data_IF_984266043368
#
_entry.id   IF_984266043368
#
_cell.length_a   1.000
_cell.length_b   1.000
_cell.length_c   1.000
_cell.angle_alpha   90.00
_cell.angle_beta   90.00
_cell.angle_gamma   90.00
#
_symmetry.space_group_name_H-M   'P 1'
#
loop_
_entity.id
_entity.type
_entity.pdbx_description
1 polymer ?
#
# COMPACT_ATOMS: atom_id res chain seq x y z
N UNK A 1 16.74 30.14 -19.22
CA UNK A 1 15.93 29.47 -19.47
C UNK A 1 14.72 30.21 -19.40
N UNK A 2 13.91 29.61 -19.80
CA UNK A 2 12.31 30.21 -20.09
C UNK A 2 11.89 30.25 -18.56
N UNK A 3 11.11 30.21 -17.81
CA UNK A 3 9.91 29.97 -16.77
C UNK A 3 9.25 28.78 -16.65
N UNK A 4 8.62 28.49 -17.67
CA UNK A 4 8.15 27.38 -18.60
C UNK A 4 9.02 26.59 -18.92
N UNK A 5 10.59 26.48 -19.37
CA UNK A 5 11.30 25.08 -19.19
C UNK A 5 11.38 24.88 -17.79
N UNK A 6 11.22 25.45 -16.71
CA UNK A 6 11.46 25.26 -15.25
C UNK A 6 10.71 24.15 -14.59
N UNK A 7 9.06 24.43 -15.28
CA UNK A 7 8.03 24.31 -14.49
C UNK A 7 7.77 22.88 -15.70
N UNK A 8 8.12 22.78 -16.72
CA UNK A 8 8.23 21.44 -17.77
C UNK A 8 9.41 20.73 -16.79
N UNK A 9 10.40 20.73 -16.60
CA UNK A 9 11.43 20.19 -15.68
C UNK A 9 10.88 19.52 -14.49
N UNK A 10 10.18 20.27 -13.58
CA UNK A 10 9.79 20.11 -12.75
C UNK A 10 8.85 19.08 -12.42
N UNK A 11 7.70 19.14 -13.11
CA UNK A 11 6.62 17.76 -13.97
C UNK A 11 7.63 16.76 -13.85
N UNK A 12 8.53 16.82 -15.47
CA UNK A 12 8.58 16.00 -16.25
C UNK A 12 9.79 14.59 -14.86
N UNK A 13 10.55 15.60 -13.69
CA UNK A 13 11.32 15.23 -12.87
C UNK A 13 10.45 14.55 -11.66
N UNK A 14 9.31 14.91 -11.49
CA UNK A 14 8.60 14.09 -10.95
C UNK A 14 7.70 13.08 -11.58
N UNK A 15 7.35 12.86 -12.49
CA UNK A 15 7.06 11.59 -13.12
C UNK A 15 8.41 10.67 -12.68
N UNK A 16 9.74 11.11 -13.56
CA UNK A 16 10.71 10.43 -13.60
C UNK A 16 11.14 9.82 -11.99
N UNK A 17 10.74 10.78 -10.80
CA UNK A 17 11.30 9.89 -9.79
C UNK A 17 10.35 8.92 -9.17
N UNK A 18 8.76 9.44 -9.55
CA UNK A 18 7.75 8.22 -9.53
C UNK A 18 8.26 7.06 -9.73
N UNK A 19 8.53 6.92 -10.98
CA UNK A 19 9.18 5.72 -11.60
C UNK A 19 10.09 5.11 -11.33
N UNK A 20 10.95 5.83 -10.53
CA UNK A 20 12.36 5.02 -10.24
C UNK A 20 12.21 5.01 -8.63
N UNK A 21 11.65 5.29 -7.90
CA UNK A 21 11.42 5.78 -6.13
C UNK A 21 10.19 5.88 -6.16
N UNK A 22 8.86 5.03 -6.42
CA UNK A 22 7.41 4.61 -6.34
C UNK A 22 6.89 5.33 -5.00
N UNK A 23 7.55 4.97 -3.67
CA UNK A 23 7.61 5.20 -2.22
C UNK A 23 7.40 6.44 -2.42
N UNK A 24 7.96 7.12 -2.99
CA UNK A 24 7.57 8.91 -2.36
C UNK A 24 6.52 9.75 -2.59
N UNK A 25 5.60 8.83 -3.35
CA UNK A 25 3.86 9.42 -3.37
C UNK A 25 3.77 11.04 -3.94
N UNK A 26 4.95 11.18 -5.35
CA UNK A 26 5.26 12.49 -5.38
C UNK A 26 3.95 13.31 -6.29
N UNK A 27 3.12 12.04 -6.16
CA UNK A 27 2.00 12.81 -6.98
C UNK A 27 0.95 13.61 -5.43
N UNK A 28 1.33 13.64 -4.28
CA UNK A 28 0.32 13.99 -3.72
C UNK A 28 1.04 14.68 -2.74
N UNK A 29 2.71 15.24 -3.42
CA UNK A 29 2.62 16.17 -2.52
C UNK A 29 2.24 17.72 -3.14
N UNK A 30 2.38 18.79 -2.72
CA UNK A 30 1.45 20.04 -2.60
C UNK A 30 2.28 20.84 -3.60
N UNK A 31 3.63 20.78 -3.45
CA UNK A 31 4.66 21.32 -4.80
C UNK A 31 4.21 21.20 -6.05
N UNK A 32 4.21 19.79 -6.25
CA UNK A 32 4.00 19.16 -7.48
C UNK A 32 2.01 19.35 -8.18
N UNK A 33 1.44 18.76 -7.23
CA UNK A 33 0.01 19.60 -7.96
C UNK A 33 0.41 21.36 -8.40
N UNK A 34 0.67 21.95 -7.38
CA UNK A 34 0.86 23.45 -7.77
C UNK A 34 1.69 23.89 -9.13
N UNK A 35 2.45 22.65 -9.60
CA UNK A 35 3.52 22.86 -10.36
C UNK A 35 2.63 22.60 -11.96
N UNK A 36 1.79 21.59 -11.56
CA UNK A 36 0.58 21.00 -12.96
C UNK A 36 -0.41 22.08 -12.94
N UNK A 37 -0.68 23.00 -11.95
CA UNK A 37 -1.65 23.64 -11.99
C UNK A 37 -1.00 24.85 -12.75
N UNK A 38 -0.10 25.41 -12.63
CA UNK A 38 0.57 26.30 -13.24
C UNK A 38 1.09 26.39 -14.48
N UNK A 39 1.67 24.92 -14.82
CA UNK A 39 1.37 24.45 -16.68
C UNK A 39 0.68 24.43 -17.07
N UNK A 40 -0.94 23.76 -16.55
CA UNK A 40 -1.70 24.10 -16.88
C UNK A 40 -2.72 25.20 -17.48
N UNK A 41 -2.45 26.04 -16.61
CA UNK A 41 -2.82 27.71 -16.49
C UNK A 41 -2.23 28.41 -17.65
N UNK A 42 -1.09 28.27 -18.05
CA UNK A 42 -0.20 28.24 -18.57
C UNK A 42 -0.36 27.69 -20.36
N UNK A 43 -0.75 26.93 -20.74
CA UNK A 43 -1.52 25.98 -21.67
C UNK A 43 -2.57 26.68 -21.91
N UNK A 44 -3.57 26.58 -20.91
CA UNK A 44 -5.11 27.32 -21.48
C UNK A 44 -4.61 28.69 -21.80
N UNK A 45 -3.89 29.66 -21.29
CA UNK A 45 -3.76 30.78 -21.33
C UNK A 45 -3.27 30.57 -23.30
N UNK A 46 -2.13 30.26 -23.36
CA UNK A 46 -1.51 29.94 -24.85
C UNK A 46 -2.33 29.45 -25.55
N UNK A 47 -3.79 28.46 -25.65
CA UNK A 47 -4.38 27.62 -26.10
C UNK A 47 -5.61 28.64 -26.78
N UNK A 48 -5.52 30.04 -26.15
CA UNK A 48 -6.78 30.93 -26.55
C UNK A 48 -7.33 30.73 -27.28
N UNK A 49 -6.96 30.28 -28.60
CA UNK A 49 -7.38 30.03 -30.38
C UNK A 49 -8.14 29.04 -30.43
N UNK A 50 -7.75 27.84 -29.36
CA UNK A 50 -8.56 26.65 -29.25
C UNK A 50 -9.62 25.71 -28.20
N UNK A 51 -10.50 26.84 -27.63
CA UNK A 51 -11.51 26.30 -26.67
C UNK A 51 -11.58 24.72 -26.38
N UNK A 52 -10.93 23.89 -27.52
CA UNK A 52 -10.96 22.47 -27.38
C UNK A 52 -9.53 22.10 -26.97
N UNK A 53 -8.60 22.67 -27.27
CA UNK A 53 -7.66 22.13 -26.61
C UNK A 53 -7.07 23.00 -25.12
N UNK A 54 -7.47 24.03 -24.66
CA UNK A 54 -8.08 24.48 -23.46
C UNK A 54 -8.89 23.47 -22.83
N UNK A 55 -9.57 22.91 -22.84
CA UNK A 55 -10.51 22.43 -22.62
C UNK A 55 -10.02 21.18 -21.82
N UNK A 56 -8.86 20.67 -23.40
CA UNK A 56 -8.70 19.08 -22.51
C UNK A 56 -7.25 19.04 -22.06
N UNK A 57 -6.54 20.13 -21.77
CA UNK A 57 -5.25 20.34 -20.77
C UNK A 57 -5.67 20.67 -19.26
N UNK A 58 -7.27 21.67 -19.72
CA UNK A 58 -8.12 21.79 -17.99
C UNK A 58 -8.14 20.18 -17.40
N UNK A 59 -9.29 19.64 -18.44
CA UNK A 59 -9.54 18.57 -17.84
C UNK A 59 -8.67 17.28 -17.62
N UNK A 60 -7.16 17.16 -18.08
CA UNK A 60 -6.03 16.09 -17.82
C UNK A 60 -5.23 17.05 -17.10
N UNK A 61 -5.13 18.02 -16.42
CA UNK A 61 -4.39 19.00 -15.25
C UNK A 61 -5.56 18.70 -13.88
N UNK A 62 -7.31 19.06 -14.05
CA UNK A 62 -8.09 18.47 -13.02
C UNK A 62 -7.87 16.93 -12.65
N UNK A 63 -8.02 16.19 -13.71
CA UNK A 63 -7.38 14.54 -13.08
C UNK A 63 -6.43 14.41 -12.42
N UNK A 64 -5.05 14.94 -12.59
CA UNK A 64 -3.99 14.75 -11.96
C UNK A 64 -4.43 15.45 -10.56
N UNK A 65 -4.66 16.33 -10.21
CA UNK A 65 -4.86 17.17 -9.47
C UNK A 65 -5.72 16.92 -8.27
N UNK A 66 -6.55 16.12 -8.89
CA UNK A 66 -7.98 15.64 -8.03
C UNK A 66 -7.08 14.20 -7.97
N UNK A 67 -6.35 13.68 -8.41
CA UNK A 67 -5.98 12.07 -7.65
C UNK A 67 -5.02 12.40 -6.56
N UNK A 68 -3.87 13.46 -7.11
CA UNK A 68 -3.12 13.88 -6.14
C UNK A 68 -3.68 14.69 -4.55
N UNK A 69 -4.24 15.46 -4.79
CA UNK A 69 -4.76 16.02 -3.58
C UNK A 69 -5.97 15.24 -3.11
N UNK A 70 -6.66 14.58 -3.30
CA UNK A 70 -8.26 14.01 -2.96
C UNK A 70 -8.15 12.43 -2.84
N UNK A 71 -7.15 11.47 -3.53
CA UNK A 71 -6.97 10.35 -3.42
C UNK A 71 -6.31 9.99 -2.47
N UNK A 72 -6.33 8.52 -2.05
CA UNK A 72 -5.72 8.02 -1.04
C UNK A 72 -3.78 7.94 -1.13
N UNK A 73 -3.43 8.01 0.16
CA UNK A 73 -2.35 7.63 -0.25
C UNK A 73 -1.93 6.52 -0.56
N UNK A 74 -0.34 6.19 -1.72
CA UNK A 74 -0.62 4.96 -1.25
C UNK A 74 0.21 3.71 -0.22
N UNK A 75 -0.69 2.76 -0.11
CA UNK A 75 -0.74 1.93 1.26
C UNK A 75 -0.53 0.38 0.41
N UNK A 76 -0.19 -0.25 1.48
CA UNK A 76 -0.24 -1.84 1.11
C UNK A 76 -1.06 -2.07 2.32
N UNK A 77 -2.64 -3.12 1.74
CA UNK A 77 -3.04 -3.84 2.63
C UNK A 77 -2.78 -5.06 2.68
N UNK A 78 -2.71 -5.71 3.65
CA UNK A 78 -2.44 -6.84 3.51
C UNK A 78 -3.26 -7.40 4.83
N UNK A 79 -3.93 -9.11 4.19
CA UNK A 79 -5.03 -9.65 4.45
C UNK A 79 -4.43 -10.89 5.17
N UNK A 80 -4.91 -11.63 6.54
CA UNK A 80 -4.59 -13.15 6.55
C UNK A 80 -5.54 -13.84 5.79
N UNK A 81 -5.41 -15.12 5.41
CA UNK A 81 -5.63 -15.79 4.69
C UNK A 81 -7.53 -16.13 5.41
N UNK A 82 -8.16 -15.99 4.27
CA UNK A 82 -9.74 -16.46 4.95
C UNK A 82 -10.30 -14.88 5.29
N UNK A 83 -9.64 -14.13 5.04
CA UNK A 83 -10.41 -12.53 6.14
C UNK A 83 -10.92 -11.90 4.70
N UNK A 84 -11.60 -10.45 5.40
CA UNK A 84 -11.71 -9.39 4.08
C UNK A 84 -11.59 -8.06 4.62
N UNK A 85 -10.76 -7.38 3.87
CA UNK A 85 -10.77 -6.17 4.53
C UNK A 85 -11.52 -4.74 3.57
N UNK A 86 -12.12 -4.04 4.39
CA UNK A 86 -12.66 -2.84 3.23
C UNK A 86 -11.80 -1.76 3.08
N UNK A 87 -12.19 -1.40 1.32
CA UNK A 87 -11.26 -0.26 0.93
C UNK A 87 -12.17 0.88 0.61
N UNK A 88 -12.55 1.56 1.73
CA UNK A 88 -13.47 2.84 1.20
C UNK A 88 -13.11 3.49 0.07
N UNK A 89 -11.43 3.63 -0.28
CA UNK A 89 -11.26 4.25 -1.40
C UNK A 89 -11.68 3.74 -2.44
N UNK A 90 -11.35 2.64 -2.57
CA UNK A 90 -11.95 1.47 -3.88
C UNK A 90 -13.34 1.19 -3.62
N UNK A 91 -14.50 1.63 -2.59
CA UNK A 91 -15.48 1.36 -2.92
C UNK A 91 -15.97 0.14 -2.82
N UNK A 92 -14.26 -0.94 -2.37
CA UNK A 92 -14.92 -2.49 -1.95
C UNK A 92 -14.41 -3.23 -1.07
N UNK A 93 -14.62 -4.46 -1.02
CA UNK A 93 -14.02 -5.53 -0.01
C UNK A 93 -12.78 -6.30 -0.91
N UNK A 94 -11.38 -6.02 -0.65
CA UNK A 94 -10.36 -7.15 -0.77
C UNK A 94 -10.87 -8.04 0.59
N UNK A 95 -11.48 -9.90 -0.69
CA UNK A 95 -11.04 -10.85 0.02
C UNK A 95 -9.69 -11.63 -0.64
N UNK A 96 -9.16 -11.86 1.11
CA UNK A 96 -8.07 -12.72 0.81
C UNK A 96 -8.44 -14.41 0.92
N UNK A 97 -7.53 -14.79 -0.01
CA UNK A 97 -8.04 -16.46 -0.37
C UNK A 97 -7.32 -17.00 0.84
N UNK A 98 -7.60 -18.39 1.13
CA UNK A 98 -7.21 -19.25 2.09
C UNK A 98 -5.58 -19.42 1.68
N UNK A 99 -4.98 -19.70 2.46
CA UNK A 99 -3.21 -19.88 2.69
C UNK A 99 -2.88 -21.09 1.90
N UNK A 100 -3.88 -21.96 1.48
CA UNK A 100 -3.16 -23.01 0.63
C UNK A 100 -3.95 -22.64 -0.59
N UNK A 101 -4.68 -22.30 -0.77
CA UNK A 101 -5.57 -21.66 -2.67
C UNK A 101 -4.44 -20.89 -3.50
N UNK A 102 -3.99 -21.49 -4.26
CA UNK A 102 -3.06 -20.95 -5.65
C UNK A 102 -4.44 -19.94 -6.30
N UNK A 103 -5.18 -19.12 -5.37
CA UNK A 103 -6.23 -17.81 -6.08
C UNK A 103 -5.75 -16.37 -5.66
N UNK A 104 -6.02 -15.67 -6.61
CA UNK A 104 -5.81 -13.88 -6.31
C UNK A 104 -6.54 -13.71 -5.41
N UNK A 105 -6.29 -12.36 -4.72
CA UNK A 105 -7.08 -11.83 -3.50
C UNK A 105 -8.48 -11.15 -4.67
N UNK A 106 -9.36 -11.30 -3.69
CA UNK A 106 -10.56 -10.75 -5.38
C UNK A 106 -11.14 -9.14 -4.45
N UNK A 107 -11.57 -8.32 -5.70
CA UNK A 107 -12.59 -6.77 -4.79
C UNK A 107 -13.38 -7.55 -5.19
N UNK A 108 -14.19 -7.10 -4.48
CA UNK A 108 -15.46 -7.55 -3.99
C UNK A 108 -16.47 -5.78 -4.13
N UNK A 109 -17.65 -5.54 -4.98
CA UNK A 109 -17.81 -4.42 -5.36
C UNK A 109 -19.48 -5.42 -5.18
N UNK A 110 -20.06 -5.33 -4.74
CA UNK A 110 -21.62 -5.24 -4.21
C UNK A 110 -21.76 -7.06 -5.18
N UNK A 111 -22.08 -7.18 -5.61
CA UNK A 111 -22.45 -8.46 -6.63
C UNK A 111 -21.66 -8.80 -7.41
N UNK A 112 -20.52 -8.35 -8.04
CA UNK A 112 -19.62 -8.47 -8.52
C UNK A 112 -18.10 -8.42 -7.68
N UNK A 113 -17.53 -9.85 -8.10
CA UNK A 113 -15.89 -10.17 -7.70
C UNK A 113 -15.04 -10.05 -8.69
N UNK A 114 -14.15 -9.47 -8.45
CA UNK A 114 -12.98 -9.53 -9.82
C UNK A 114 -11.40 -9.60 -9.16
N UNK A 115 -10.72 -10.88 -9.53
CA UNK A 115 -9.28 -10.92 -9.21
C UNK A 115 -8.46 -9.61 -9.84
N UNK A 116 -7.73 -9.58 -8.56
CA UNK A 116 -6.56 -8.49 -8.40
C UNK A 116 -5.11 -9.62 -8.69
N UNK A 117 -4.71 -9.12 -10.27
CA UNK A 117 -3.49 -9.71 -10.09
C UNK A 117 -2.35 -9.13 -10.15
N UNK A 118 -1.27 -9.38 -11.05
CA UNK A 118 -0.31 -8.52 -10.84
C UNK A 118 -0.07 -7.46 -12.61
N UNK A 119 -1.29 -7.58 -12.86
CA UNK A 119 -1.74 -6.41 -13.80
C UNK A 119 -2.86 -5.83 -13.51
N UNK A 120 -2.71 -4.59 -13.10
CA UNK A 120 -3.63 -3.43 -12.43
C UNK A 120 -4.99 -3.78 -12.56
N UNK A 121 -6.00 -3.63 -11.74
CA UNK A 121 -7.13 -3.65 -11.45
C UNK A 121 -7.66 -2.16 -11.34
N UNK A 122 -8.23 -1.71 -11.81
CA UNK A 122 -8.73 -0.18 -12.00
C UNK A 122 -10.09 -0.33 -11.25
N UNK A 123 -10.48 0.29 -10.58
CA UNK A 123 -12.27 0.62 -10.22
C UNK A 123 -12.07 2.29 -10.53
N UNK A 124 -12.75 2.73 -11.49
CA UNK A 124 -12.90 4.13 -11.68
C UNK A 124 -14.16 4.64 -11.18
N UNK A 125 -14.17 5.00 -9.98
CA UNK A 125 -14.94 5.49 -8.80
C UNK A 125 -14.79 7.00 -8.75
N UNK A 126 -16.40 7.19 -9.76
CA UNK A 126 -17.07 9.01 -8.96
C UNK A 126 -17.15 9.06 -7.53
N UNK A 127 -16.06 9.21 -6.79
CA UNK A 127 -16.45 9.44 -5.57
C UNK A 127 -16.49 10.78 -5.14
N UNK A 128 -17.43 11.43 -4.40
CA UNK A 128 -17.58 12.94 -3.71
C UNK A 128 -17.71 13.66 -4.85
N UNK A 129 -18.25 13.30 -6.06
CA UNK A 129 -18.23 14.60 -7.24
C UNK A 129 -16.70 14.72 -7.83
N UNK A 130 -15.60 13.80 -7.32
CA UNK A 130 -14.24 14.31 -8.23
C UNK A 130 -13.69 13.21 -8.96
N UNK A 131 -13.78 13.24 -10.04
CA UNK A 131 -13.11 11.79 -11.19
C UNK A 131 -12.13 11.76 -10.63
N UNK A 132 -11.99 10.54 -10.03
CA UNK A 132 -10.47 9.60 -9.49
C UNK A 132 -10.33 8.21 -10.12
N UNK A 133 -9.42 7.51 -10.45
CA UNK A 133 -9.33 6.04 -10.47
C UNK A 133 -8.54 5.86 -9.01
N UNK A 134 -9.02 4.83 -7.97
CA UNK A 134 -7.92 3.99 -7.33
C UNK A 134 -7.85 3.01 -7.64
N UNK A 135 -6.49 2.70 -8.02
CA UNK A 135 -5.48 1.05 -8.37
C UNK A 135 -5.54 0.58 -7.18
N UNK A 136 -6.00 -1.25 -7.33
CA UNK A 136 -5.41 -1.72 -6.66
C UNK A 136 -4.31 -3.14 -7.03
N UNK A 137 -2.97 -3.18 -6.90
CA UNK A 137 -2.13 -3.88 -7.66
C UNK A 137 -1.30 -5.13 -6.52
N UNK A 138 -1.30 -6.65 -6.96
CA UNK A 138 -0.89 -7.47 -6.06
C UNK A 138 0.38 -7.03 -5.53
N UNK A 139 0.82 -7.14 -4.52
CA UNK A 139 1.71 -6.89 -3.78
C UNK A 139 2.47 -7.46 -3.03
N UNK A 140 2.61 -8.89 -3.80
CA UNK A 140 3.17 -10.19 -3.25
C UNK A 140 4.94 -10.38 -2.33
N UNK A 141 4.13 -10.05 -1.24
CA UNK A 141 5.54 -9.87 -0.21
C UNK A 141 5.10 -9.52 1.32
N UNK A 142 4.30 -9.67 1.60
CA UNK A 142 3.75 -9.35 2.90
C UNK A 142 3.88 -10.80 3.72
N UNK A 143 5.28 -10.56 4.77
CA UNK A 143 5.68 -11.60 5.90
C UNK A 143 4.50 -11.41 7.04
N UNK A 144 3.98 -12.56 7.21
CA UNK A 144 2.80 -12.96 8.42
C UNK A 144 3.29 -14.31 9.13
N UNK A 145 2.74 -14.42 10.26
CA UNK A 145 3.01 -15.69 11.02
C UNK A 145 1.49 -15.95 11.36
N UNK A 146 1.45 -17.37 11.43
CA UNK A 146 0.17 -17.45 12.51
C UNK A 146 0.36 -18.48 13.53
N UNK A 147 0.11 -17.29 14.66
CA UNK A 147 0.53 -17.97 15.96
C UNK A 147 -0.65 -18.43 16.85
N UNK A 148 0.16 -20.05 17.31
CA UNK A 148 -0.59 -20.50 18.25
C UNK A 148 -0.36 -20.25 19.37
N UNK A 149 -1.63 -19.53 20.61
CA UNK A 149 -1.13 -19.36 21.56
C UNK A 149 -2.11 -20.19 22.62
N UNK A 150 -1.07 -21.18 23.13
CA UNK A 150 -2.29 -21.61 24.33
C UNK A 150 -2.19 -20.83 25.95
N UNK A 151 -3.16 -20.95 26.31
CA UNK A 151 -3.02 -20.38 28.03
C UNK A 151 -3.06 -21.61 28.48
N UNK A 152 -2.75 -20.63 30.10
CA UNK A 152 -2.40 -21.61 31.53
C UNK A 152 -3.75 -22.11 32.01
N UNK A 153 -5.19 -21.88 31.01
CA UNK A 153 -5.94 -22.34 31.27
C UNK A 153 -6.41 -23.37 30.11
N UNK A 154 -5.35 -23.86 29.13
CA UNK A 154 -5.63 -24.87 28.44
C UNK A 154 -6.16 -23.95 26.91
N UNK A 155 -7.25 -23.26 27.14
CA UNK A 155 -7.53 -22.66 26.04
C UNK A 155 -6.46 -22.36 25.15
N UNK A 156 -7.12 -22.54 24.04
CA UNK A 156 -5.71 -22.47 22.55
C UNK A 156 -6.81 -21.86 21.87
N UNK A 157 -5.81 -20.70 20.70
CA UNK A 157 -6.56 -19.65 19.60
C UNK A 157 -5.32 -19.57 18.77
N UNK A 158 -5.66 -19.43 17.60
CA UNK A 158 -4.90 -19.12 16.60
C UNK A 158 -5.24 -17.34 16.39
N UNK A 159 -4.13 -16.64 16.18
CA UNK A 159 -3.84 -15.47 15.89
C UNK A 159 -3.51 -14.89 14.79
N UNK A 160 -4.03 -14.81 13.48
CA UNK A 160 -2.88 -14.14 12.60
C UNK A 160 -2.12 -12.79 12.83
N UNK A 161 -0.70 -12.86 12.38
CA UNK A 161 0.36 -11.50 13.35
C UNK A 161 0.14 -11.55 11.37
N UNK A 162 0.34 -9.55 11.58
CA UNK A 162 0.51 -9.15 10.68
C UNK A 162 2.04 -8.38 10.65
N UNK A 163 3.38 -9.17 10.53
CA UNK A 163 4.62 -8.60 10.55
C UNK A 163 4.97 -7.50 9.62
N UNK A 164 4.52 -6.67 9.49
CA UNK A 164 4.40 -5.48 7.83
C UNK A 164 3.94 -4.04 8.69
N UNK A 165 3.25 -4.11 9.78
CA UNK A 165 3.16 -2.79 9.37
C UNK A 165 3.63 -1.78 10.34
N UNK A 166 4.58 -2.21 11.34
CA UNK A 166 5.39 -1.75 12.23
C UNK A 166 6.89 -2.60 11.67
N UNK A 167 8.17 -1.56 11.61
CA UNK A 167 9.14 -2.05 11.75
C UNK A 167 10.27 -1.26 12.88
N UNK A 168 11.27 -1.71 13.54
CA UNK A 168 11.72 -1.42 14.23
C UNK A 168 13.32 -2.18 14.30
N UNK A 169 14.47 -0.93 14.69
CA UNK A 169 16.08 -1.57 14.37
C UNK A 169 16.86 -2.21 15.79
N UNK A 170 16.71 -3.19 15.44
CA UNK A 170 17.15 -4.38 16.38
C UNK A 170 18.71 -4.92 16.05
N UNK A 171 19.86 -4.47 16.39
CA UNK A 171 21.17 -4.91 15.97
C UNK A 171 21.59 -3.89 14.52
N UNK A 172 20.98 -3.57 14.28
CA UNK A 172 21.31 -2.66 12.67
C UNK A 172 20.40 -3.14 11.39
N UNK A 173 19.50 -4.15 12.41
CA UNK A 173 18.55 -4.28 11.14
C UNK A 173 17.08 -4.18 11.32
N UNK A 174 16.51 -3.05 10.07
CA UNK A 174 15.42 -3.15 10.09
C UNK A 174 14.24 -4.23 9.71
N UNK A 175 13.77 -4.38 11.20
CA UNK A 175 12.88 -5.71 11.57
C UNK A 175 11.26 -5.92 11.92
N UNK A 176 10.72 -6.28 10.71
CA UNK A 176 8.98 -6.04 11.04
C UNK A 176 8.62 -6.60 12.65
N UNK A 177 7.74 -5.92 12.98
CA UNK A 177 6.89 -6.56 14.22
C UNK A 177 5.74 -6.24 14.10
N UNK A 178 4.67 -7.04 15.45
CA UNK A 178 3.59 -6.72 15.40
C UNK A 178 3.09 -6.75 16.72
N UNK A 179 1.92 -5.89 17.38
CA UNK A 179 1.58 -5.84 18.74
C UNK A 179 0.78 -6.32 18.63
N UNK A 180 0.25 -7.42 19.82
CA UNK A 180 -1.40 -7.68 20.00
C UNK A 180 -1.48 -8.53 21.71
N UNK A 181 -3.40 -7.98 22.05
CA UNK A 181 -3.54 -8.07 23.23
C UNK A 181 -3.73 -10.06 23.26
N UNK A 182 -3.47 -10.28 24.46
CA UNK A 182 -3.97 -11.89 24.27
C UNK A 182 -5.16 -11.33 26.05
N UNK A 183 -6.67 -11.16 25.79
CA UNK A 183 -7.18 -10.74 26.89
C UNK A 183 -7.69 -11.39 28.47
N UNK A 184 -7.80 -12.38 27.58
CA UNK A 184 -8.03 -13.46 28.94
C UNK A 184 -6.94 -14.06 29.75
N UNK A 185 -5.51 -13.04 29.11
CA UNK A 185 -4.08 -13.32 30.21
C UNK A 185 -3.74 -11.84 30.42
N UNK A 186 -4.65 -11.14 30.22
CA UNK A 186 -4.15 -9.80 30.54
C UNK A 186 -2.46 -9.59 29.99
N UNK A 187 -2.17 -9.97 28.81
CA UNK A 187 -0.77 -9.69 28.28
C UNK A 187 -0.89 -9.02 27.15
N UNK A 188 0.30 -8.20 26.80
CA UNK A 188 0.79 -7.27 25.02
C UNK A 188 1.57 -8.97 25.01
N UNK A 189 1.67 -8.97 23.61
CA UNK A 189 2.68 -9.74 22.88
C UNK A 189 3.23 -8.34 21.69
N UNK A 190 4.25 -8.49 21.77
CA UNK A 190 5.35 -8.22 20.54
C UNK A 190 5.31 -9.08 19.89
N UNK A 191 5.80 -9.54 18.87
CA UNK A 191 6.17 -10.53 17.92
C UNK A 191 7.67 -9.76 16.83
N UNK A 192 8.36 -10.41 16.69
CA UNK A 192 9.71 -9.69 15.61
C UNK A 192 10.01 -10.47 14.97
N UNK A 193 9.86 -10.40 13.37
CA UNK A 193 10.73 -11.44 12.50
C UNK A 193 11.50 -11.02 12.36
N UNK A 194 12.72 -12.10 12.32
CA UNK A 194 13.84 -12.44 11.68
C UNK A 194 14.10 -13.29 10.46
N UNK A 195 14.44 -13.09 9.22
CA UNK A 195 14.52 -14.02 8.61
C UNK A 195 15.81 -14.82 8.50
N UNK A 196 15.69 -16.00 7.92
CA UNK A 196 16.44 -16.49 8.27
C UNK A 196 18.29 -15.96 8.08
N UNK A 197 18.24 -15.77 7.10
CA UNK A 197 19.68 -14.71 7.04
C UNK A 197 19.90 -13.68 8.35
N UNK A 198 18.90 -13.18 8.30
CA UNK A 198 19.31 -12.14 9.55
C UNK A 198 19.52 -13.26 10.70
N UNK A 199 18.92 -14.13 10.88
CA UNK A 199 18.67 -14.71 12.26
C UNK A 199 20.48 -15.40 12.50
N UNK A 200 20.88 -15.85 11.21
CA UNK A 200 22.03 -16.08 11.49
C UNK A 200 23.00 -15.15 11.22
N UNK A 201 23.10 -14.17 10.94
CA UNK A 201 24.09 -13.13 11.34
C UNK A 201 24.16 -12.70 12.62
N UNK A 202 23.41 -13.61 13.64
CA UNK A 202 23.21 -12.81 15.33
C UNK A 202 23.78 -14.37 15.86
N UNK A 203 25.28 -13.74 16.70
CA UNK A 203 25.56 -14.81 17.58
C UNK A 203 24.59 -15.62 18.11
N UNK A 204 23.73 -15.46 18.98
CA UNK A 204 22.81 -15.77 19.36
C UNK A 204 21.90 -16.70 18.67
N UNK A 205 21.70 -16.68 17.23
CA UNK A 205 20.95 -17.17 16.63
C UNK A 205 21.19 -18.08 15.51
N UNK A 206 22.59 -17.87 15.67
CA UNK A 206 23.40 -18.75 14.48
C UNK A 206 23.22 -19.78 13.87
N UNK A 207 22.72 -20.39 15.13
CA UNK A 207 22.06 -22.13 15.00
C UNK A 207 20.78 -22.06 14.56
N UNK A 208 20.38 -21.15 13.56
CA UNK A 208 18.75 -20.85 13.34
C UNK A 208 18.76 -21.15 11.86
N UNK A 209 18.50 -22.34 11.50
CA UNK A 209 18.01 -22.84 10.07
C UNK A 209 16.89 -22.53 9.23
N UNK A 210 15.93 -21.38 9.78
CA UNK A 210 14.44 -21.17 9.85
C UNK A 210 14.30 -19.88 10.26
N UNK A 211 13.06 -19.43 9.63
CA UNK A 211 13.40 -17.58 10.05
C UNK A 211 12.58 -18.20 11.79
N UNK A 212 13.11 -16.63 12.61
CA UNK A 212 12.47 -17.25 14.24
C UNK A 212 11.56 -15.46 14.24
N UNK A 213 10.55 -16.00 15.26
CA UNK A 213 9.99 -14.96 16.01
C UNK A 213 10.93 -14.61 17.53
N UNK A 214 11.35 -13.21 17.51
CA UNK A 214 11.28 -12.69 18.70
C UNK A 214 9.93 -12.42 19.69
N UNK A 215 9.81 -12.63 20.66
CA UNK A 215 8.64 -12.44 21.27
C UNK A 215 9.15 -11.82 22.99
N UNK A 216 8.08 -10.30 23.18
CA UNK A 216 8.48 -10.05 23.78
C UNK A 216 7.32 -9.61 25.00
N UNK A 217 7.12 -9.71 26.18
CA UNK A 217 5.95 -9.94 26.89
C UNK A 217 6.07 -8.59 27.72
N UNK A 218 4.98 -7.84 27.95
CA UNK A 218 4.26 -6.86 28.49
C UNK A 218 2.95 -6.97 29.60
N UNK A 219 2.40 -6.48 30.40
CA UNK A 219 1.27 -6.52 31.04
C UNK A 219 0.48 -5.36 30.33
N UNK A 220 -0.88 -5.94 31.09
CA UNK A 220 -1.92 -4.60 30.48
C UNK A 220 -1.41 -2.93 30.49
N UNK A 221 -0.77 -3.05 31.58
CA UNK A 221 -0.01 -1.83 31.58
C UNK A 221 1.34 -1.36 30.93
N UNK A 222 1.93 -2.14 30.59
CA UNK A 222 2.74 -2.04 29.65
C UNK A 222 4.14 -2.30 30.44
N UNK A 223 3.89 -2.99 31.27
CA UNK A 223 5.41 -3.79 31.94
C UNK A 223 5.94 -4.57 32.00
N UNK A 224 7.09 -4.92 31.33
CA UNK A 224 7.54 -6.16 30.80
C UNK A 224 7.84 -7.20 31.82
N UNK A 225 7.31 -8.14 31.94
CA UNK A 225 6.98 -9.30 32.22
C UNK A 225 8.69 -10.05 32.79
N UNK A 226 8.56 -10.44 33.98
CA UNK A 226 9.86 -11.26 34.03
C UNK A 226 10.07 -12.72 33.44
N UNK A 227 11.06 -13.11 33.11
CA UNK A 227 11.67 -14.02 31.40
C UNK A 227 10.40 -14.07 30.66
N UNK A 228 9.72 -13.04 30.14
CA UNK A 228 8.53 -12.25 29.18
C UNK A 228 9.76 -12.32 27.32
N UNK A 229 11.01 -12.55 27.63
CA UNK A 229 11.54 -12.61 26.35
C UNK A 229 11.97 -13.84 26.09
N UNK A 230 11.60 -13.95 24.82
CA UNK A 230 12.38 -15.47 24.18
C UNK A 230 12.18 -15.27 22.60
N UNK A 231 12.48 -16.41 21.89
CA UNK A 231 12.94 -16.79 20.78
C UNK A 231 12.48 -17.98 20.20
N UNK A 232 11.37 -18.23 19.37
CA UNK A 232 10.68 -19.37 18.79
C UNK A 232 10.95 -19.37 17.11
N UNK A 233 11.62 -20.70 16.84
CA UNK A 233 12.03 -21.28 15.70
C UNK A 233 10.72 -21.29 14.68
N UNK A 234 10.77 -21.19 13.58
CA UNK A 234 9.05 -21.14 13.12
C UNK A 234 8.42 -22.92 12.98
N UNK A 235 7.48 -23.09 13.13
CA UNK A 235 6.96 -23.89 13.84
C UNK A 235 7.48 -24.72 14.98
N UNK A 236 8.09 -24.13 16.20
CA UNK A 236 8.08 -24.54 17.41
C UNK A 236 7.59 -23.68 18.74
N UNK A 237 7.50 -23.81 19.88
CA UNK A 237 6.70 -23.55 20.66
C UNK A 237 7.84 -22.98 21.64
N UNK A 238 7.59 -21.90 22.25
CA UNK A 238 8.25 -21.50 23.56
C UNK A 238 7.27 -21.06 24.40
N UNK A 239 7.15 -21.30 26.09
CA UNK A 239 6.71 -21.09 26.72
C UNK A 239 7.47 -19.83 27.93
N UNK A 240 6.36 -18.32 28.18
CA UNK A 240 6.98 -17.69 27.91
C UNK A 240 5.51 -16.92 29.07
N UNK A 241 5.59 -16.46 30.25
CA UNK A 241 4.87 -15.75 30.92
C UNK A 241 3.66 -16.61 31.29
N UNK A 242 3.47 -17.80 31.07
CA UNK A 242 2.75 -18.94 31.36
C UNK A 242 1.77 -18.73 29.86
N UNK A 243 2.36 -18.34 28.62
CA UNK A 243 1.73 -18.58 27.74
C UNK A 243 2.58 -19.46 26.64
N UNK A 244 1.80 -20.36 25.94
CA UNK A 244 2.85 -21.21 25.06
C UNK A 244 2.34 -20.45 23.46
N UNK A 245 3.64 -20.27 22.81
CA UNK A 245 3.39 -19.07 21.85
C UNK A 245 4.13 -19.96 20.37
N UNK A 246 3.12 -20.72 19.22
CA UNK A 246 4.25 -21.29 18.19
C UNK A 246 3.61 -20.93 17.00
N UNK A 247 4.50 -20.09 16.86
CA UNK A 247 4.41 -19.50 15.23
C UNK A 247 4.82 -20.47 14.07
N UNK A 248 4.35 -20.05 13.27
CA UNK A 248 4.14 -20.52 11.85
C UNK A 248 3.92 -19.23 10.79
N UNK A 249 5.72 -19.37 10.21
CA UNK A 249 5.97 -18.05 9.39
C UNK A 249 5.37 -18.35 8.01
N UNK A 250 4.00 -17.71 7.42
CA UNK A 250 3.79 -17.13 6.32
C UNK A 250 3.61 -15.94 5.14
N UNK A 251 3.70 -16.43 3.86
CA UNK A 251 3.92 -15.32 3.43
C UNK A 251 1.78 -15.33 3.23
N UNK A 252 1.78 -13.64 3.09
CA UNK A 252 0.41 -12.91 3.52
C UNK A 252 0.26 -12.16 2.08
N UNK A 253 -0.84 -12.43 1.19
CA UNK A 253 -1.07 -11.75 0.13
C UNK A 253 -1.19 -10.31 0.60
N UNK A 254 -0.37 -9.46 -0.28
CA UNK A 254 -0.72 -7.84 -0.16
C UNK A 254 -1.14 -7.82 -1.14
N UNK A 255 -2.01 -6.32 -0.97
CA UNK A 255 -2.69 -5.24 -2.21
C UNK A 255 -2.51 -4.27 -2.03
N UNK A 256 -1.48 -3.63 -2.91
CA UNK A 256 -1.02 -2.21 -3.01
C UNK A 256 -2.30 -1.40 -3.74
N UNK A 257 -2.69 -0.74 -2.69
CA UNK A 257 -3.80 0.38 -3.09
C UNK A 257 -3.42 2.24 -3.07
N UNK A 258 -3.88 2.73 -4.38
CA UNK A 258 -3.09 4.15 -4.80
C UNK A 258 -4.21 4.55 -5.57
N UNK A 259 -3.88 5.79 -5.84
CA UNK A 259 -5.07 6.75 -6.53
C UNK A 259 -4.17 7.26 -8.31
N UNK A 260 -4.73 6.89 -9.11
CA UNK A 260 -4.21 7.35 -10.63
C UNK A 260 -5.31 8.37 -10.97
N UNK A 261 -4.39 9.36 -11.71
CA UNK A 261 -5.76 10.25 -12.79
C UNK A 261 -6.43 9.84 -13.22
N UNK A 262 -7.55 9.99 -13.11
CA UNK A 262 -9.29 9.30 -14.19
C UNK A 262 -8.66 9.03 -15.78
N UNK A 263 -8.46 8.07 -16.03
CA UNK A 263 -8.26 7.32 -17.28
C UNK A 263 -9.58 8.01 -18.45
N UNK A 264 -10.52 7.87 -18.00
CA UNK A 264 -11.37 8.48 -19.03
C UNK A 264 -11.36 9.70 -18.72
N UNK A 265 -11.35 10.44 -18.13
CA UNK A 265 -11.48 12.30 -18.07
C UNK A 265 -9.84 12.53 -18.71
N UNK A 266 -8.93 11.64 -18.15
CA UNK A 266 -7.49 11.94 -19.13
C UNK A 266 -7.51 11.18 -20.92
N UNK A 267 -8.25 10.44 -21.62
CA UNK A 267 -8.69 10.19 -22.37
C UNK A 267 -9.61 11.47 -23.17
N UNK A 268 -10.57 11.91 -22.69
CA UNK A 268 -11.75 12.83 -23.54
C UNK A 268 -10.91 14.18 -23.26
N UNK A 269 -9.57 14.31 -22.22
CA UNK A 269 -8.76 15.49 -22.39
C UNK A 269 -7.91 15.34 -23.20
N UNK A 270 -7.31 14.00 -23.68
CA UNK A 270 -6.73 14.25 -25.04
C UNK A 270 -7.17 13.88 -26.35
N UNK A 271 -7.96 13.29 -26.54
CA UNK A 271 -9.05 13.39 -27.53
C UNK A 271 -9.54 15.00 -27.73
N UNK A 272 -10.32 15.35 -26.88
CA UNK A 272 -10.59 17.12 -27.13
C UNK A 272 -9.27 18.08 -27.32
N UNK A 273 -7.75 17.83 -26.82
CA UNK A 273 -6.92 18.23 -27.76
C UNK A 273 -6.52 17.89 -28.99
N UNK A 274 -6.52 16.92 -29.24
CA UNK A 274 -6.22 16.24 -30.87
C UNK A 274 -7.37 16.82 -31.81
N UNK A 275 -8.65 16.81 -31.46
CA UNK A 275 -9.46 17.80 -32.41
C UNK A 275 -9.59 19.15 -32.49
N UNK A 276 -9.02 19.43 -31.17
CA UNK A 276 -8.90 20.73 -31.35
C UNK A 276 -7.48 21.71 -32.44
N UNK A 277 -6.45 20.75 -32.32
CA UNK A 277 -5.09 20.43 -32.99
C UNK A 277 -5.59 20.48 -34.79
N UNK A 278 -6.23 19.78 -35.26
CA UNK A 278 -7.09 19.29 -36.03
C UNK A 278 -7.55 20.48 -37.05
N UNK A 279 -8.57 21.08 -35.82
CA UNK A 279 -9.79 22.14 -36.67
C UNK A 279 -9.02 23.23 -36.53
N UNK A 280 -7.80 23.66 -35.85
CA UNK A 280 -6.81 25.03 -35.95
C UNK A 280 -5.92 25.02 -37.53
N UNK A 281 -5.54 23.27 -37.34
CA UNK A 281 -4.54 23.83 -38.42
C UNK A 281 -5.45 23.42 -39.94
N UNK A 282 -6.55 23.57 -40.06
CA UNK A 282 -7.74 23.50 -41.32
C UNK A 282 -8.02 25.32 -41.57
N UNK A 283 -7.96 25.88 -40.39
CA UNK A 283 -8.32 27.14 -40.19
C UNK A 283 -6.95 28.04 -40.53
N UNK A 284 -5.85 28.15 -40.95
CA UNK A 284 -4.73 28.71 -41.57
C UNK A 284 -4.58 28.19 -42.99
N UNK A 285 -5.21 29.08 -44.18
CA UNK A 285 -4.94 28.73 -45.40
C UNK A 285 -3.39 29.35 -45.71
N UNK A 286 -2.54 28.75 -46.21
CA UNK A 286 -1.28 29.30 -46.56
C UNK A 286 -1.07 30.52 -47.40
#
# INVERSE_FOLDING_TARGET
MSRLAVLTALVVLGVVVEIVVPDRAIYHAGWYNVAIAALAVWAIASARRSPLMAFGVGAIAFAGIASGLLGPDTRTVVGAPDTSVRVDEAGGTLAFPPAQADASVMLQHGASAQPIGARRYTASALLRSVPRTVVAVDASDARGAHLTITQPTGGAFLSPVLLMQNSQTIAGFNLPYDIFAVPASHRIVRAVLFSTVQAASMPALASAHSPVVLFDLEDDTGVAIPRGIGVAPDGRAITLGGLRLRPRVLEYPAVEVTSIPDLAVVGAGLLAIFIGVLLTRRRTPG
#
